data_IF_734260269264
#
_entry.id   IF_734260269264
#
_cell.length_a   1.000
_cell.length_b   1.000
_cell.length_c   1.000
_cell.angle_alpha   90.00
_cell.angle_beta   90.00
_cell.angle_gamma   90.00
#
_symmetry.space_group_name_H-M   'P 1'
#
loop_
_entity.id
_entity.type
_entity.pdbx_description
1 polymer ?
#
# COMPACT_ATOMS: atom_id res chain seq x y z
N UNK A 1 -24.45 -20.74 13.26
CA UNK A 1 -23.15 -19.76 13.25
C UNK A 1 -21.93 -20.56 13.75
N UNK A 2 -21.18 -20.12 12.38
CA UNK A 2 -19.58 -20.75 12.28
C UNK A 2 -18.98 -19.74 13.16
N UNK A 3 -18.48 -20.22 14.97
CA UNK A 3 -18.06 -19.62 15.69
C UNK A 3 -16.56 -18.99 15.32
N UNK A 4 -16.22 -17.80 15.05
CA UNK A 4 -15.14 -17.24 14.58
C UNK A 4 -14.27 -17.70 13.51
N UNK A 5 -14.51 -18.00 12.25
CA UNK A 5 -14.32 -18.83 11.04
C UNK A 5 -14.51 -17.60 10.08
N UNK A 6 -12.72 -17.32 9.64
CA UNK A 6 -12.65 -15.98 8.88
C UNK A 6 -12.36 -16.43 7.38
N UNK A 7 -12.89 -16.16 6.05
CA UNK A 7 -12.55 -16.17 5.21
C UNK A 7 -11.84 -15.31 3.92
N UNK A 8 -10.38 -15.95 3.92
CA UNK A 8 -9.70 -14.82 3.23
C UNK A 8 -9.60 -14.72 1.36
N UNK A 9 -9.89 -13.58 1.34
CA UNK A 9 -9.67 -13.87 -0.29
C UNK A 9 -8.48 -12.99 -0.52
N UNK A 10 -7.79 -13.59 -1.58
CA UNK A 10 -6.38 -13.27 -2.23
C UNK A 10 -6.54 -12.50 -3.86
N UNK A 11 -6.45 -11.46 -3.46
CA UNK A 11 -6.81 -10.20 -4.98
C UNK A 11 -5.74 -9.44 -5.67
N UNK A 12 -5.56 -9.35 -6.50
CA UNK A 12 -4.52 -8.56 -7.79
C UNK A 12 -5.73 -6.93 -7.70
N UNK A 13 -4.58 -6.00 -7.88
CA UNK A 13 -5.38 -4.51 -7.64
C UNK A 13 -6.05 -4.13 -9.12
N UNK A 14 -5.87 -5.33 -10.34
CA UNK A 14 -6.13 -5.17 -11.67
C UNK A 14 -7.75 -6.24 -11.26
N UNK A 15 -7.86 -6.92 -11.04
CA UNK A 15 -8.76 -7.50 -10.51
C UNK A 15 -9.68 -6.82 -9.52
N UNK A 16 -9.39 -5.93 -8.77
CA UNK A 16 -10.60 -4.90 -8.21
C UNK A 16 -11.34 -3.71 -9.26
N UNK A 17 -10.65 -3.87 -10.48
CA UNK A 17 -10.90 -2.91 -11.51
C UNK A 17 -12.37 -3.28 -11.91
N UNK A 18 -12.85 -4.51 -12.11
CA UNK A 18 -13.90 -5.36 -12.00
C UNK A 18 -15.01 -4.82 -12.20
N UNK A 19 -16.31 -4.74 -13.01
CA UNK A 19 -17.78 -4.27 -12.42
C UNK A 19 -18.60 -4.75 -10.97
N UNK A 20 -18.20 -6.19 -11.45
CA UNK A 20 -18.69 -7.00 -9.89
C UNK A 20 -17.21 -7.05 -8.86
N UNK A 21 -16.28 -6.92 -9.16
CA UNK A 21 -15.28 -6.05 -7.52
C UNK A 21 -16.16 -5.66 -7.25
N UNK A 22 -16.09 -4.21 -7.93
CA UNK A 22 -16.27 -2.92 -7.09
C UNK A 22 -17.87 -2.84 -6.91
N UNK A 23 -18.90 -3.88 -7.62
CA UNK A 23 -20.20 -3.96 -6.70
C UNK A 23 -20.15 -4.82 -5.69
N UNK A 24 -19.66 -5.80 -5.39
CA UNK A 24 -19.13 -6.48 -4.22
C UNK A 24 -18.84 -5.41 -2.69
N UNK A 25 -17.87 -4.70 -3.47
CA UNK A 25 -18.22 -4.14 -1.56
C UNK A 25 -18.80 -3.54 -1.07
N UNK A 26 -19.74 -2.94 -1.65
CA UNK A 26 -21.05 -2.16 -1.16
C UNK A 26 -21.65 -3.33 -0.21
N UNK A 27 -22.19 -4.49 -1.11
CA UNK A 27 -22.83 -5.78 -0.63
C UNK A 27 -22.41 -5.90 0.98
N UNK A 28 -20.94 -6.46 0.54
CA UNK A 28 -20.54 -7.20 2.13
C UNK A 28 -20.28 -6.27 3.19
N UNK A 29 -20.11 -5.01 3.28
CA UNK A 29 -20.24 -3.96 4.43
C UNK A 29 -21.53 -3.82 4.88
N UNK A 30 -23.16 -3.99 3.51
CA UNK A 30 -24.09 -4.22 4.43
C UNK A 30 -24.71 -4.93 4.90
N UNK A 31 -24.48 -6.04 4.76
CA UNK A 31 -24.00 -7.59 4.95
C UNK A 31 -23.20 -7.96 6.07
N UNK A 32 -22.89 -6.85 6.67
CA UNK A 32 -21.76 -6.62 7.93
C UNK A 32 -20.99 -7.71 7.73
N UNK A 33 -20.73 -8.47 7.00
CA UNK A 33 -19.40 -9.47 6.99
C UNK A 33 -18.16 -9.25 7.84
N UNK A 34 -18.19 -9.45 9.06
CA UNK A 34 -17.26 -9.24 9.56
C UNK A 34 -16.29 -10.42 9.75
N UNK A 35 -16.43 -11.51 9.12
CA UNK A 35 -15.67 -12.51 8.96
C UNK A 35 -15.04 -12.58 7.67
N UNK A 36 -15.01 -11.90 6.53
CA UNK A 36 -14.22 -11.86 5.15
C UNK A 36 -13.03 -10.49 5.58
N UNK A 37 -12.52 -11.44 4.97
CA UNK A 37 -10.65 -9.87 5.13
C UNK A 37 -10.42 -10.28 3.37
N UNK A 38 -10.62 -9.35 2.74
CA UNK A 38 -9.92 -9.42 1.50
C UNK A 38 -8.42 -8.86 1.84
N UNK A 39 -7.15 -9.14 0.94
CA UNK A 39 -5.92 -8.79 0.63
C UNK A 39 -5.90 -8.25 -0.17
N UNK A 40 -5.37 -7.26 -0.91
CA UNK A 40 -5.07 -6.98 -2.36
C UNK A 40 -3.77 -6.84 -2.18
N UNK A 41 -3.61 -7.73 -3.45
CA UNK A 41 -1.96 -7.33 -3.49
C UNK A 41 -1.66 -6.36 -4.73
N UNK A 42 -1.08 -4.69 -4.25
CA UNK A 42 -1.08 -3.78 -5.29
C UNK A 42 0.98 -3.75 -5.69
N UNK A 43 0.58 -4.36 -6.68
CA UNK A 43 1.97 -4.55 -7.60
C UNK A 43 2.19 -3.27 -8.67
N UNK A 44 1.16 -2.27 -8.78
CA UNK A 44 1.05 -1.76 -9.41
C UNK A 44 1.45 -1.85 -11.26
N UNK A 45 0.89 -3.07 -11.45
CA UNK A 45 0.88 -3.37 -12.91
C UNK A 45 -0.42 -4.26 -13.40
N UNK A 46 -0.74 -3.26 -14.49
CA UNK A 46 -2.34 -4.22 -14.90
C UNK A 46 -1.89 -4.59 -16.72
N UNK A 47 -2.76 -5.86 -16.56
CA UNK A 47 -2.29 -6.57 -18.26
C UNK A 47 -2.82 -5.35 -19.43
N UNK A 48 -3.85 -4.36 -19.36
CA UNK A 48 -4.11 -3.54 -20.18
C UNK A 48 -3.38 -2.42 -20.05
N UNK A 49 -2.72 -1.68 -19.22
CA UNK A 49 -1.90 -1.02 -18.75
C UNK A 49 -2.86 0.29 -18.03
N UNK A 50 -2.67 1.21 -17.43
CA UNK A 50 -3.36 2.52 -16.80
C UNK A 50 -4.45 2.62 -17.15
N UNK A 51 -5.48 2.10 -17.27
CA UNK A 51 -6.78 2.55 -17.77
C UNK A 51 -7.33 3.92 -17.06
N UNK A 52 -6.61 4.95 -16.76
CA UNK A 52 -6.98 6.22 -16.21
C UNK A 52 -6.39 7.10 -15.91
N UNK A 53 -4.28 6.25 -17.50
CA UNK A 53 -3.49 7.19 -17.14
C UNK A 53 -2.62 6.99 -15.57
N UNK A 54 -1.89 7.47 -14.95
CA UNK A 54 -1.12 7.70 -14.47
C UNK A 54 -1.50 8.04 -12.95
N UNK A 55 -2.34 7.29 -12.59
CA UNK A 55 -3.15 7.11 -10.57
C UNK A 55 -2.22 6.68 -9.63
N UNK A 56 -2.97 6.71 -8.77
CA UNK A 56 -2.93 6.35 -7.29
C UNK A 56 -3.66 5.25 -6.89
N UNK A 57 -3.78 4.40 -7.58
CA UNK A 57 -4.26 3.11 -7.22
C UNK A 57 -4.87 2.45 -6.08
N UNK A 58 -3.71 2.63 -5.01
CA UNK A 58 -3.94 2.39 -3.48
C UNK A 58 -4.86 2.94 -2.99
N UNK A 59 -4.55 5.11 -3.13
CA UNK A 59 -5.44 5.32 -2.55
C UNK A 59 -6.59 5.72 -2.80
N UNK A 60 -7.21 5.22 -4.50
CA UNK A 60 -8.63 5.58 -4.96
C UNK A 60 -9.21 4.28 -3.96
N UNK A 61 -8.63 2.87 -4.58
CA UNK A 61 -9.22 1.36 -3.84
C UNK A 61 -9.26 2.39 -1.96
N UNK A 62 -8.55 2.37 -1.51
CA UNK A 62 -8.68 3.06 -0.34
C UNK A 62 -9.87 3.94 0.07
N UNK A 63 -10.17 5.07 -0.98
CA UNK A 63 -11.33 5.72 -0.85
C UNK A 63 -12.84 4.45 -1.20
N UNK A 64 -12.84 3.66 -2.05
CA UNK A 64 -13.72 3.04 -2.31
C UNK A 64 -14.14 2.16 -1.28
N UNK A 65 -12.86 1.23 -0.71
CA UNK A 65 -13.49 0.31 0.49
C UNK A 65 -14.34 1.39 2.10
N UNK A 66 -13.30 2.21 2.54
CA UNK A 66 -13.44 3.29 3.46
C UNK A 66 -15.24 3.85 2.60
N UNK A 67 -15.13 4.56 2.04
CA UNK A 67 -16.52 5.02 1.93
C UNK A 67 -17.74 3.57 1.62
N UNK A 68 -16.90 2.66 1.56
CA UNK A 68 -18.52 1.61 1.80
C UNK A 68 -18.28 0.93 3.07
N UNK A 69 -17.83 1.72 4.32
CA UNK A 69 -17.78 1.32 5.28
C UNK A 69 -17.32 -0.14 5.53
N UNK A 70 -15.96 -0.50 5.35
CA UNK A 70 -15.21 -1.38 5.04
C UNK A 70 -14.03 -1.06 6.68
N UNK A 71 -13.15 -2.07 7.16
CA UNK A 71 -12.35 -1.67 7.66
C UNK A 71 -11.02 -2.23 6.90
N UNK A 72 -9.98 -1.01 6.78
CA UNK A 72 -8.87 -0.48 5.73
C UNK A 72 -7.58 -0.69 7.15
N UNK A 73 -6.66 -1.58 6.35
CA UNK A 73 -5.33 -1.86 7.03
C UNK A 73 -4.59 -1.53 5.65
N UNK A 74 -3.30 -0.80 5.47
CA UNK A 74 -2.71 -0.24 4.68
C UNK A 74 -1.03 -1.22 4.91
N UNK A 75 -0.61 -1.68 4.24
CA UNK A 75 0.33 -2.36 4.51
C UNK A 75 1.88 -1.62 3.04
N UNK A 76 2.10 -0.57 3.41
CA UNK A 76 3.11 0.46 2.48
C UNK A 76 4.19 0.07 2.48
N UNK A 77 4.88 0.46 3.66
CA UNK A 77 6.53 0.84 3.63
C UNK A 77 7.10 -0.49 4.06
N UNK A 78 8.34 -1.04 4.08
CA UNK A 78 8.59 -1.63 5.29
C UNK A 78 9.13 -1.07 6.52
N UNK A 79 10.23 -2.20 7.04
CA UNK A 79 10.39 -1.62 8.44
C UNK A 79 11.30 -0.72 8.64
N UNK A 80 12.43 -0.90 7.02
CA UNK A 80 13.91 0.37 6.88
C UNK A 80 13.28 1.51 7.21
N UNK A 81 12.13 1.95 6.30
CA UNK A 81 11.60 3.55 6.10
C UNK A 81 11.04 4.07 7.72
N UNK A 82 10.87 2.83 8.79
CA UNK A 82 10.23 3.59 9.72
C UNK A 82 11.40 4.61 10.31
N UNK A 83 12.44 4.23 10.29
CA UNK A 83 14.11 5.42 10.92
C UNK A 83 14.00 6.39 10.03
N UNK A 84 13.72 6.75 8.64
CA UNK A 84 13.79 7.79 7.74
C UNK A 84 12.10 8.40 8.16
N UNK A 85 11.29 8.12 8.43
CA UNK A 85 9.73 8.75 8.35
C UNK A 85 9.95 9.25 10.27
N UNK A 86 10.26 8.70 10.93
CA UNK A 86 10.81 9.27 12.40
C UNK A 86 11.27 10.42 12.32
N UNK A 87 12.12 10.49 11.34
CA UNK A 87 13.48 11.65 11.30
C UNK A 87 12.75 12.79 10.28
N UNK A 88 11.57 12.48 9.88
CA UNK A 88 10.62 13.73 8.68
C UNK A 88 10.02 14.44 9.50
N UNK A 89 10.70 15.12 10.10
CA UNK A 89 10.13 16.81 10.87
C UNK A 89 8.94 17.34 10.52
N UNK A 90 8.88 17.30 9.42
CA UNK A 90 8.76 18.47 8.19
C UNK A 90 7.88 17.86 7.36
N UNK A 91 7.42 16.88 7.26
CA UNK A 91 6.37 15.62 6.74
C UNK A 91 6.69 16.07 5.16
N UNK A 92 8.14 16.50 4.61
CA UNK A 92 8.39 16.62 3.43
C UNK A 92 9.00 15.52 2.94
N UNK A 93 9.19 14.23 3.73
CA UNK A 93 8.88 12.55 2.97
C UNK A 93 7.99 12.15 2.62
N UNK A 94 6.85 12.12 3.77
CA UNK A 94 5.85 11.55 3.20
C UNK A 94 5.15 12.36 1.72
N UNK A 95 5.18 13.69 2.14
CA UNK A 95 4.65 14.91 0.63
C UNK A 95 5.19 14.53 -0.56
N UNK A 96 6.58 13.67 -0.46
CA UNK A 96 7.31 13.65 -2.06
C UNK A 96 6.76 11.76 -1.89
N UNK A 97 6.74 11.10 -1.21
CA UNK A 97 6.44 10.16 -1.14
C UNK A 97 4.48 10.07 -1.89
N UNK A 98 3.79 11.25 -1.53
CA UNK A 98 2.43 11.21 -2.13
C UNK A 98 2.44 12.10 -3.36
N UNK A 99 3.46 12.97 -3.73
CA UNK A 99 3.62 13.33 -5.38
C UNK A 99 4.00 12.07 -6.32
N UNK A 100 4.82 11.25 -6.02
CA UNK A 100 4.70 10.05 -6.71
C UNK A 100 3.60 9.26 -6.95
N UNK A 101 3.56 9.27 -8.72
CA UNK A 101 2.74 8.15 -8.89
C UNK A 101 3.05 6.96 -9.39
N UNK A 102 1.65 6.04 -9.75
CA UNK A 102 2.16 4.39 -10.13
C UNK A 102 3.77 4.16 -11.04
N UNK A 103 3.30 4.83 -12.22
CA UNK A 103 5.08 4.60 -12.65
C UNK A 103 6.05 5.44 -12.66
N UNK A 104 6.07 6.08 -11.70
CA UNK A 104 7.55 6.74 -11.11
C UNK A 104 7.98 5.41 -10.39
N UNK A 105 6.67 4.73 -8.79
CA UNK A 105 6.89 3.77 -8.54
C UNK A 105 7.55 2.62 -9.02
N UNK A 106 7.35 2.07 -10.05
CA UNK A 106 7.76 0.85 -11.07
C UNK A 106 9.06 1.32 -11.44
N UNK A 107 9.64 2.62 -11.89
CA UNK A 107 10.74 2.90 -12.61
C UNK A 107 11.73 2.47 -10.98
N UNK A 108 11.52 3.17 -9.73
CA UNK A 108 12.54 3.34 -8.69
C UNK A 108 12.57 2.12 -8.28
N UNK A 109 11.79 0.90 -8.74
CA UNK A 109 11.77 -0.95 -8.39
C UNK A 109 12.77 -1.40 -9.43
N UNK A 110 12.93 -0.49 -10.63
CA UNK A 110 13.79 -1.14 -11.63
C UNK A 110 14.82 -1.14 -12.19
N UNK A 111 15.23 0.55 -11.59
CA UNK A 111 16.27 1.00 -11.91
C UNK A 111 17.45 1.02 -10.56
N UNK A 112 17.13 0.72 -9.81
CA UNK A 112 17.92 0.36 -7.97
C UNK A 112 18.45 1.67 -7.69
N UNK A 113 19.23 1.03 -6.71
CA UNK A 113 19.08 2.11 -5.49
C UNK A 113 20.20 3.81 -5.97
N UNK A 114 20.75 4.20 -6.84
CA UNK A 114 21.11 5.09 -7.45
C UNK A 114 20.43 5.63 -7.89
N UNK A 115 19.30 5.49 -9.06
CA UNK A 115 18.47 5.91 -9.55
C UNK A 115 16.93 6.60 -8.36
N UNK A 116 16.89 5.72 -7.63
CA UNK A 116 15.93 6.45 -6.27
C UNK A 116 16.89 7.47 -5.67
N UNK A 117 18.05 7.05 -4.96
CA UNK A 117 18.72 8.51 -4.59
C UNK A 117 18.56 9.83 -5.45
N UNK A 118 19.04 9.59 -6.49
CA UNK A 118 18.74 10.93 -7.72
C UNK A 118 17.24 11.34 -7.90
N UNK A 119 16.63 10.79 -8.55
CA UNK A 119 15.15 11.05 -9.07
C UNK A 119 13.95 10.72 -7.95
N UNK A 120 14.29 10.37 -6.60
CA UNK A 120 13.18 10.27 -5.59
C UNK A 120 13.24 11.12 -4.42
N UNK A 121 14.84 10.67 -4.22
CA UNK A 121 15.11 12.12 -2.70
C UNK A 121 15.76 13.04 -3.37
N UNK A 122 16.27 13.15 -4.76
CA UNK A 122 17.19 14.51 -5.22
C UNK A 122 16.30 15.19 -5.70
N UNK A 123 14.91 15.45 -5.62
CA UNK A 123 13.95 16.12 -6.10
C UNK A 123 14.25 17.29 -4.73
N UNK A 124 14.04 17.20 -3.64
CA UNK A 124 14.30 18.07 -2.58
C UNK A 124 15.97 18.40 -1.63
N UNK A 125 16.53 19.19 -1.61
CA UNK A 125 18.13 18.63 -0.87
C UNK A 125 18.14 18.48 0.48
N UNK A 126 16.76 18.71 1.39
CA UNK A 126 16.66 18.14 2.67
C UNK A 126 16.46 16.85 2.67
N UNK A 127 15.97 15.70 1.63
CA UNK A 127 15.77 14.42 1.56
C UNK A 127 16.97 13.86 1.00
N UNK A 128 17.84 14.73 0.02
CA UNK A 128 18.89 14.37 -0.02
C UNK A 128 19.95 14.29 1.34
N UNK A 129 19.79 15.08 1.92
CA UNK A 129 20.42 15.11 3.04
C UNK A 129 20.34 13.76 3.95
N UNK A 130 18.82 13.97 4.79
CA UNK A 130 17.83 13.14 4.95
C UNK A 130 19.20 11.06 4.71
N UNK A 131 19.20 10.87 3.60
CA UNK A 131 20.21 9.84 3.32
C UNK A 131 21.27 10.25 2.79
N UNK A 132 21.90 11.20 3.27
CA UNK A 132 23.39 11.09 2.88
C UNK A 132 24.24 9.94 3.34
N UNK A 133 24.15 9.51 4.95
CA UNK A 133 24.54 8.46 5.52
C UNK A 133 24.39 7.04 4.53
N UNK A 134 23.59 6.82 4.25
CA UNK A 134 22.75 5.76 3.19
C UNK A 134 23.79 5.02 1.54
N UNK A 135 24.10 3.76 1.61
CA UNK A 135 24.70 3.52 0.44
C UNK A 135 23.32 3.54 -0.94
N UNK A 136 23.96 3.01 -1.90
CA UNK A 136 22.83 3.15 -2.62
C UNK A 136 21.92 1.64 -2.66
N UNK A 137 23.12 0.69 -1.81
CA UNK A 137 22.47 -0.52 -1.54
C UNK A 137 21.70 -0.43 -0.07
N UNK A 138 21.26 0.52 0.58
CA UNK A 138 20.91 0.64 1.83
C UNK A 138 19.56 1.39 1.36
N UNK A 139 19.68 2.10 0.17
CA UNK A 139 18.40 2.92 -0.65
C UNK A 139 17.87 2.38 -1.04
N UNK A 140 18.35 0.98 -1.91
CA UNK A 140 17.44 -0.07 -2.49
C UNK A 140 16.89 -1.37 -1.22
N UNK A 141 17.58 -1.32 -0.14
CA UNK A 141 16.60 -1.89 0.78
C UNK A 141 15.51 -1.69 1.30
N UNK A 142 15.26 0.03 0.79
CA UNK A 142 14.01 0.58 1.59
C UNK A 142 12.70 -0.20 0.48
N UNK A 143 12.60 -1.58 0.84
CA UNK A 143 10.90 -2.24 0.52
C UNK A 143 9.72 -1.93 0.86
N UNK A 144 8.64 -2.20 0.00
CA UNK A 144 7.36 -2.32 0.20
C UNK A 144 7.05 -2.85 1.56
N UNK A 145 6.42 -2.89 2.41
CA UNK A 145 5.55 -3.26 3.43
C UNK A 145 5.17 -4.62 3.10
N UNK A 146 4.47 -4.83 1.84
CA UNK A 146 4.09 -6.33 1.54
C UNK A 146 5.56 -7.03 1.41
N UNK A 147 6.44 -6.99 1.90
CA UNK A 147 7.63 -7.66 0.98
C UNK A 147 8.25 -7.87 2.95
N UNK A 148 7.48 -7.24 3.75
CA UNK A 148 8.08 -6.99 5.37
C UNK A 148 7.44 -8.10 5.71
N UNK A 149 7.63 -9.32 6.71
CA UNK A 149 7.30 -10.19 7.36
C UNK A 149 6.47 -9.90 8.81
N UNK A 150 6.97 -8.73 8.97
CA UNK A 150 6.45 -8.16 10.61
C UNK A 150 5.53 -7.45 10.49
N UNK A 151 5.64 -6.21 8.95
CA UNK A 151 4.31 -5.66 8.87
C UNK A 151 2.87 -6.15 8.28
N UNK A 152 3.63 -7.29 7.70
CA UNK A 152 2.21 -8.61 7.40
C UNK A 152 1.80 -8.99 7.82
N UNK A 153 2.50 -9.60 9.14
CA UNK A 153 1.72 -10.43 10.30
C UNK A 153 1.42 -9.22 11.14
N UNK A 154 1.67 -7.99 11.59
CA UNK A 154 0.83 -7.24 12.74
C UNK A 154 -0.30 -6.68 11.57
N UNK A 155 -0.78 -6.60 10.21
CA UNK A 155 -1.75 -6.23 9.63
C UNK A 155 -2.85 -7.38 9.19
N UNK A 156 -2.05 -8.72 9.51
CA UNK A 156 -3.03 -9.84 9.72
C UNK A 156 -3.83 -10.10 10.77
N UNK A 157 -3.11 -9.85 11.86
CA UNK A 157 -2.92 -10.06 13.23
C UNK A 157 -4.39 -8.79 13.62
N UNK A 158 -4.55 -7.90 13.27
CA UNK A 158 -5.35 -6.74 13.39
C UNK A 158 -6.55 -7.01 12.47
N UNK A 159 -6.52 -7.46 11.25
CA UNK A 159 -7.95 -7.79 10.61
C UNK A 159 -8.74 -9.15 11.30
N UNK A 160 -7.94 -10.08 12.02
CA UNK A 160 -8.25 -11.19 12.60
C UNK A 160 -9.16 -10.67 14.08
N UNK A 161 -8.64 -10.07 14.58
CA UNK A 161 -9.34 -8.89 15.41
C UNK A 161 -10.58 -8.65 15.63
N UNK A 162 -10.66 -7.57 14.15
CA UNK A 162 -11.56 -7.00 13.78
C UNK A 162 -13.21 -7.40 14.00
N UNK A 163 -14.14 -6.88 14.06
CA UNK A 163 -15.57 -7.47 14.13
C UNK A 163 -16.55 -5.99 13.67
N UNK A 164 -17.42 -6.61 13.57
CA UNK A 164 -18.34 -5.46 12.99
C UNK A 164 -18.50 -5.24 11.54
N UNK A 165 -17.52 -5.21 10.81
CA UNK A 165 -17.22 -4.73 9.32
C UNK A 165 -16.52 -5.58 8.56
N UNK A 166 -16.45 -6.03 7.40
CA UNK A 166 -15.62 -6.67 6.60
C UNK A 166 -14.30 -5.88 6.47
N UNK A 167 -13.15 -6.23 6.61
CA UNK A 167 -11.57 -6.16 6.56
C UNK A 167 -10.72 -6.26 5.34
N UNK A 168 -10.50 -5.09 4.36
CA UNK A 168 -9.24 -5.38 3.64
C UNK A 168 -7.76 -4.48 3.96
N UNK A 169 -6.88 -5.24 3.53
CA UNK A 169 -4.97 -5.20 3.88
C UNK A 169 -4.85 -4.81 2.25
#
# INVERSE_FOLDING_TARGET
KDEGRKIWVFLGDGEMDEPESLGAIGLAAREKLDNLIFVVNCNLQRLDGPVRGNSKIIQELEGSFRGSGWNVIKVIWGSYWDQLLAKDKTGLLIKRMNECVDGEYQAFKAKGGSYVREKFFGKYPELTELVSSLTDKDIWRLNRGGHDPHKVYAAYAAAMQHTGSPTVI
#
